data_IF_924953023889
#
_entry.id   IF_924953023889
#
_cell.length_a   1.000
_cell.length_b   1.000
_cell.length_c   1.000
_cell.angle_alpha   90.00
_cell.angle_beta   90.00
_cell.angle_gamma   90.00
#
_symmetry.space_group_name_H-M   'P 1'
#
loop_
_entity.id
_entity.type
_entity.pdbx_description
1 polymer ?
#
# COMPACT_ATOMS: atom_id res chain seq x y z
N UNK A 1 -2.94 23.47 23.76
CA UNK A 1 -2.18 23.07 22.03
C UNK A 1 -2.78 21.82 21.58
N UNK A 2 -3.83 20.57 22.25
CA UNK A 2 -4.19 19.90 21.42
C UNK A 2 -4.54 19.73 20.52
N UNK A 3 -5.57 21.13 19.93
CA UNK A 3 -6.41 20.88 18.92
C UNK A 3 -6.04 21.48 17.62
N UNK A 4 -4.76 21.65 17.34
CA UNK A 4 -4.17 22.42 16.44
C UNK A 4 -3.44 20.92 15.69
N UNK A 5 -3.51 20.25 16.02
CA UNK A 5 -2.54 18.96 15.45
C UNK A 5 -3.69 18.04 14.79
N UNK A 6 -4.88 17.96 15.24
CA UNK A 6 -6.22 17.48 15.20
C UNK A 6 -6.59 17.96 13.52
N UNK A 7 -6.62 19.06 13.63
CA UNK A 7 -7.13 20.02 12.75
C UNK A 7 -5.80 20.00 11.23
N UNK A 8 -4.60 19.92 11.19
CA UNK A 8 -3.29 19.71 10.16
C UNK A 8 -3.80 18.27 9.79
N UNK A 9 -4.24 17.16 10.74
CA UNK A 9 -4.23 15.98 10.07
C UNK A 9 -5.57 15.36 9.28
N UNK A 10 -6.69 16.18 9.70
CA UNK A 10 -8.24 16.05 8.81
C UNK A 10 -8.01 16.58 7.69
N UNK A 11 -6.91 17.91 7.43
CA UNK A 11 -6.76 18.61 6.27
C UNK A 11 -5.49 18.04 5.22
N UNK A 12 -5.07 17.41 5.74
CA UNK A 12 -4.13 16.56 4.97
C UNK A 12 -4.64 15.13 4.15
N UNK A 13 -5.97 14.84 5.22
CA UNK A 13 -6.37 13.69 4.90
C UNK A 13 -7.77 14.03 3.99
N UNK A 14 -8.42 15.38 4.25
CA UNK A 14 -9.04 15.54 2.94
C UNK A 14 -8.29 16.11 1.40
N UNK A 15 -7.26 16.17 1.73
CA UNK A 15 -6.59 16.74 0.75
C UNK A 15 -6.11 15.29 -0.40
N UNK A 16 -5.66 14.74 0.44
CA UNK A 16 -5.72 13.23 -0.19
C UNK A 16 -6.82 12.30 -0.99
N UNK A 17 -7.47 12.62 0.22
CA UNK A 17 -9.28 12.19 -0.75
C UNK A 17 -9.74 13.19 -1.64
N UNK A 18 -9.21 14.24 -1.70
CA UNK A 18 -9.58 14.97 -2.94
C UNK A 18 -8.34 14.80 -3.87
N UNK A 19 -7.60 14.38 -4.38
CA UNK A 19 -6.62 14.37 -5.21
C UNK A 19 -7.30 12.91 -6.03
N UNK A 20 -7.81 11.46 -4.54
CA UNK A 20 -8.13 10.44 -5.20
C UNK A 20 -9.40 10.62 -5.83
N UNK A 21 -10.64 11.85 -5.94
CA UNK A 21 -11.84 12.12 -6.41
C UNK A 21 -11.71 12.86 -7.91
N UNK A 22 -10.07 13.75 -7.63
CA UNK A 22 -9.77 14.29 -9.06
C UNK A 22 -9.31 13.75 -10.16
N UNK A 23 -8.55 12.39 -9.61
CA UNK A 23 -8.01 11.55 -10.24
C UNK A 23 -9.42 10.64 -10.95
N UNK A 24 -10.64 10.37 -10.41
CA UNK A 24 -11.92 9.88 -10.86
C UNK A 24 -12.37 10.84 -12.11
N UNK A 25 -12.28 11.95 -11.96
CA UNK A 25 -12.40 12.87 -13.51
C UNK A 25 -11.74 13.27 -14.26
N UNK A 26 -10.54 12.73 -13.96
CA UNK A 26 -9.47 12.72 -14.89
C UNK A 26 -9.39 11.81 -16.20
N UNK A 27 -10.62 10.25 -16.23
CA UNK A 27 -11.05 9.34 -16.09
C UNK A 27 -11.36 9.71 -17.58
N UNK A 28 -11.97 10.66 -18.21
CA UNK A 28 -13.24 11.45 -19.18
C UNK A 28 -11.92 12.18 -20.43
N UNK A 29 -11.19 12.59 -20.32
CA UNK A 29 -10.62 13.28 -21.51
C UNK A 29 -9.27 13.47 -22.19
N UNK A 30 -8.96 11.92 -22.11
CA UNK A 30 -7.77 11.62 -23.22
C UNK A 30 -8.00 10.22 -23.54
N UNK A 31 -7.79 9.88 -24.30
CA UNK A 31 -7.37 8.35 -25.31
C UNK A 31 -6.62 7.72 -24.78
N UNK A 32 -5.77 7.65 -23.86
CA UNK A 32 -4.46 6.60 -23.23
C UNK A 32 -5.06 5.69 -23.23
N UNK A 33 -4.01 4.97 -24.81
CA UNK A 33 -4.60 3.58 -25.48
C UNK A 33 -3.69 2.50 -24.60
N UNK A 34 -4.27 1.54 -23.92
CA UNK A 34 -3.92 0.57 -22.91
C UNK A 34 -3.24 -0.59 -23.51
N UNK A 35 -2.09 -0.91 -23.75
CA UNK A 35 -1.93 -2.28 -24.20
C UNK A 35 -1.26 -3.11 -23.74
N UNK A 36 -0.71 -4.22 -24.33
CA UNK A 36 0.34 -5.39 -23.28
C UNK A 36 1.65 -4.39 -23.44
N UNK A 37 2.37 -4.95 -22.75
CA UNK A 37 3.83 -4.53 -23.38
C UNK A 37 4.70 -5.42 -24.46
N UNK A 38 4.32 -6.56 -24.61
CA UNK A 38 4.31 -7.13 -26.09
C UNK A 38 3.82 -6.46 -26.86
N UNK A 39 2.56 -5.80 -27.20
CA UNK A 39 1.99 -4.71 -28.05
C UNK A 39 2.42 -4.01 -28.27
N UNK A 40 3.31 -3.06 -27.21
CA UNK A 40 3.85 -2.33 -27.33
C UNK A 40 4.97 -2.01 -27.87
N UNK A 41 6.11 -3.03 -27.73
CA UNK A 41 7.29 -3.32 -28.33
C UNK A 41 7.32 -3.72 -29.88
N UNK A 42 5.91 -4.32 -30.32
CA UNK A 42 5.43 -4.72 -31.84
C UNK A 42 4.86 -3.32 -32.19
N UNK A 43 4.11 -2.31 -31.92
CA UNK A 43 4.22 -1.35 -31.73
C UNK A 43 5.13 -0.16 -32.49
N UNK A 44 6.32 -0.32 -31.36
CA UNK A 44 7.59 0.53 -31.91
C UNK A 44 8.13 -0.28 -32.96
N UNK A 45 8.65 -1.17 -32.88
CA UNK A 45 9.01 -1.71 -34.34
C UNK A 45 8.82 -1.06 -35.63
N UNK A 46 7.13 -1.47 -35.30
CA UNK A 46 6.43 -0.96 -36.56
C UNK A 46 6.87 0.56 -36.97
N UNK A 47 7.22 1.34 -35.96
CA UNK A 47 7.40 2.74 -36.19
C UNK A 47 8.85 2.99 -36.64
N UNK A 48 10.03 1.46 -36.91
CA UNK A 48 11.22 1.91 -36.72
C UNK A 48 12.02 2.25 -35.72
N UNK A 49 11.09 2.32 -34.49
CA UNK A 49 11.95 2.43 -33.08
C UNK A 49 12.48 0.85 -32.41
N UNK A 50 13.54 0.78 -32.10
CA UNK A 50 13.98 -0.74 -31.47
C UNK A 50 13.87 -0.17 -29.81
N UNK A 51 14.24 -1.28 -28.53
CA UNK A 51 14.49 -0.83 -27.57
C UNK A 51 15.20 -0.24 -26.80
N UNK A 52 16.22 -0.31 -28.03
CA UNK A 52 17.84 0.83 -27.46
C UNK A 52 17.58 2.31 -27.81
N UNK A 53 16.27 2.66 -28.46
CA UNK A 53 15.83 4.11 -28.65
C UNK A 53 15.06 4.83 -27.62
N UNK A 54 15.65 4.06 -26.27
CA UNK A 54 14.52 4.59 -25.64
C UNK A 54 14.82 6.42 -25.18
N UNK A 55 14.05 7.06 -24.73
CA UNK A 55 13.57 7.94 -24.36
C UNK A 55 14.47 8.72 -22.85
N UNK A 56 14.90 9.64 -22.65
CA UNK A 56 15.37 10.07 -21.05
C UNK A 56 14.51 10.09 -20.66
N UNK A 57 13.09 10.14 -20.78
CA UNK A 57 11.96 10.26 -20.22
C UNK A 57 11.40 9.30 -19.33
N UNK A 58 11.49 9.59 -17.45
CA UNK A 58 11.05 8.60 -16.37
C UNK A 58 9.87 8.97 -16.08
N UNK A 59 9.56 7.82 -15.80
CA UNK A 59 8.16 7.36 -14.75
C UNK A 59 8.37 7.78 -13.60
N UNK A 60 7.76 8.26 -12.53
CA UNK A 60 7.77 8.06 -11.01
C UNK A 60 8.40 6.68 -10.57
N UNK A 61 7.90 5.93 -10.68
CA UNK A 61 7.96 4.50 -10.00
C UNK A 61 9.04 3.78 -10.67
N UNK A 62 10.18 4.18 -11.89
CA UNK A 62 11.01 3.45 -12.44
C UNK A 62 10.62 1.98 -12.91
N UNK A 63 9.76 1.27 -13.01
CA UNK A 63 9.33 0.10 -13.81
C UNK A 63 8.35 0.03 -14.82
N UNK A 64 8.95 1.27 -15.88
CA UNK A 64 8.68 1.49 -17.56
C UNK A 64 9.67 2.07 -17.85
N UNK A 65 9.63 2.05 -19.28
CA UNK A 65 11.06 2.33 -20.42
C UNK A 65 10.28 3.39 -21.17
N UNK A 66 10.38 4.62 -21.30
CA UNK A 66 9.76 5.16 -22.33
C UNK A 66 10.36 5.22 -23.37
N UNK A 67 9.27 5.41 -24.52
CA UNK A 67 9.96 5.92 -25.88
C UNK A 67 9.15 6.79 -27.00
N UNK A 68 9.63 8.06 -27.49
CA UNK A 68 9.28 8.73 -28.15
C UNK A 68 9.50 8.33 -29.48
N UNK A 69 8.48 8.65 -30.06
CA UNK A 69 7.87 8.31 -31.75
C UNK A 69 8.55 9.53 -32.66
N UNK A 70 8.93 9.25 -33.98
CA UNK A 70 8.50 10.77 -34.62
C UNK A 70 7.72 11.47 -34.79
N UNK A 71 6.31 10.36 -34.67
CA UNK A 71 5.42 11.09 -35.11
C UNK A 71 4.46 11.89 -33.45
N UNK A 72 5.67 11.52 -32.64
CA UNK A 72 5.27 12.98 -31.54
C UNK A 72 4.47 12.12 -30.59
N UNK A 73 3.76 10.64 -30.61
CA UNK A 73 3.82 9.62 -29.73
C UNK A 73 4.41 9.44 -28.30
N UNK A 74 3.80 8.71 -27.49
CA UNK A 74 5.09 8.58 -26.39
C UNK A 74 4.32 6.83 -26.28
N UNK A 75 5.08 5.78 -26.23
CA UNK A 75 4.96 4.93 -25.87
C UNK A 75 5.72 4.38 -24.22
N UNK A 76 4.74 4.18 -23.10
CA UNK A 76 5.56 3.04 -22.21
C UNK A 76 5.15 1.74 -21.87
N UNK A 77 6.41 1.20 -21.86
CA UNK A 77 6.28 -0.29 -21.50
C UNK A 77 6.92 -1.05 -20.22
N UNK A 78 6.81 -1.98 -19.51
CA UNK A 78 6.74 -2.21 -18.53
C UNK A 78 8.58 -2.31 -18.71
N UNK A 79 9.52 -2.41 -17.49
CA UNK A 79 11.08 -2.45 -17.82
C UNK A 79 11.35 -3.64 -18.20
N UNK A 80 10.70 -5.01 -17.53
CA UNK A 80 10.86 -5.90 -18.20
C UNK A 80 10.96 -6.44 -19.68
N UNK A 81 10.29 -5.87 -20.56
CA UNK A 81 10.16 -6.21 -21.49
C UNK A 81 8.92 -6.72 -22.26
N UNK A 82 9.56 -8.04 -21.59
CA UNK A 82 8.56 -9.43 -22.37
C UNK A 82 7.79 -9.76 -21.14
N UNK A 83 6.10 -9.41 -21.56
CA UNK A 83 5.18 -9.76 -20.82
C UNK A 83 3.33 -9.40 -20.76
N UNK A 84 3.04 -9.47 -20.19
CA UNK A 84 1.47 -9.22 -20.67
C UNK A 84 1.43 -7.69 -20.13
N UNK A 85 2.32 -7.53 -18.81
CA UNK A 85 2.02 -6.61 -18.36
C UNK A 85 1.61 -5.02 -19.36
N UNK A 86 0.69 -4.14 -18.48
CA UNK A 86 -0.01 -3.17 -19.34
C UNK A 86 1.18 -2.27 -19.56
N UNK A 87 0.97 -1.71 -20.89
CA UNK A 87 1.47 -0.56 -21.33
C UNK A 87 0.56 0.43 -22.12
N UNK A 88 1.04 1.29 -22.27
CA UNK A 88 0.54 2.91 -22.85
C UNK A 88 1.25 3.78 -23.80
N UNK A 89 -0.27 4.14 -24.96
CA UNK A 89 0.65 4.98 -25.89
C UNK A 89 -0.51 6.12 -25.68
N UNK A 90 0.37 7.05 -25.15
CA UNK A 90 0.09 8.52 -24.89
C UNK A 90 0.26 9.60 -26.63
N UNK A 91 -1.07 10.09 -27.06
CA UNK A 91 -0.66 11.11 -28.29
C UNK A 91 0.07 12.67 -28.22
N UNK A 92 0.67 12.52 -27.24
CA UNK A 92 1.67 13.69 -26.78
C UNK A 92 2.13 13.78 -25.69
N UNK A 93 3.60 14.48 -25.75
CA UNK A 93 4.41 14.52 -24.44
C UNK A 93 3.86 14.80 -23.40
N UNK A 94 2.79 15.92 -23.73
CA UNK A 94 1.71 16.51 -22.42
C UNK A 94 0.88 15.51 -21.58
N UNK A 95 0.09 14.71 -22.74
CA UNK A 95 -0.57 13.60 -21.82
C UNK A 95 0.53 12.85 -21.11
N UNK A 96 1.89 12.39 -21.51
CA UNK A 96 2.48 11.56 -21.09
C UNK A 96 2.55 12.22 -19.25
N UNK A 97 2.97 13.69 -19.77
CA UNK A 97 3.75 14.25 -18.18
C UNK A 97 2.63 14.36 -17.28
N UNK A 98 1.06 15.30 -17.83
CA UNK A 98 0.23 14.71 -17.08
C UNK A 98 -0.01 13.66 -16.43
N UNK A 99 0.14 12.15 -16.54
CA UNK A 99 0.28 11.17 -16.27
C UNK A 99 1.44 11.26 -14.70
N UNK A 100 1.98 11.50 -15.50
CA UNK A 100 3.24 11.75 -14.32
C UNK A 100 3.05 12.49 -13.49
N UNK A 101 2.80 13.83 -13.73
CA UNK A 101 2.31 14.69 -12.67
C UNK A 101 1.37 14.82 -11.47
N UNK A 102 0.52 13.44 -11.98
CA UNK A 102 -0.95 13.15 -11.42
C UNK A 102 -0.51 11.82 -10.66
N UNK A 103 0.65 11.33 -10.78
CA UNK A 103 0.98 9.61 -10.41
C UNK A 103 0.02 8.36 -10.73
N UNK A 104 -0.69 8.96 -11.71
CA UNK A 104 -1.91 7.90 -12.33
C UNK A 104 -1.85 7.53 -13.77
N UNK A 105 -1.63 6.53 -13.84
CA UNK A 105 -2.05 5.43 -14.83
C UNK A 105 -2.90 4.82 -15.20
N UNK A 106 -4.02 4.41 -16.55
CA UNK A 106 -5.16 4.14 -16.40
C UNK A 106 -4.93 2.37 -16.19
N UNK A 107 -4.60 1.60 -14.95
CA UNK A 107 -4.49 -0.03 -15.27
C UNK A 107 -6.14 -0.52 -15.29
N UNK A 108 -6.16 -1.34 -16.30
CA UNK A 108 -7.31 -2.06 -15.94
C UNK A 108 -7.48 -2.67 -14.98
N UNK A 109 -8.34 -3.02 -14.51
CA UNK A 109 -8.69 -3.90 -13.23
C UNK A 109 -8.23 -5.72 -12.98
N UNK A 110 -8.77 -6.10 -13.88
CA UNK A 110 -7.45 -7.35 -14.10
C UNK A 110 -6.24 -7.31 -14.67
N UNK A 111 -5.54 -6.70 -14.32
CA UNK A 111 -4.37 -6.25 -14.95
C UNK A 111 -3.51 -5.44 -13.74
N UNK A 112 -4.11 -4.65 -12.45
CA UNK A 112 -3.70 -4.22 -11.23
C UNK A 112 -3.28 -5.44 -10.08
N UNK A 113 -2.44 -4.78 -9.89
CA UNK A 113 -1.59 -5.87 -8.26
C UNK A 113 -2.95 -6.04 -7.19
N UNK A 114 -2.96 -6.65 -6.31
CA UNK A 114 -4.04 -7.63 -5.59
C UNK A 114 -3.14 -5.90 -4.40
N UNK A 115 -2.13 -5.61 -4.26
CA UNK A 115 -1.93 -3.80 -3.96
C UNK A 115 -2.64 -2.96 -4.14
N UNK A 116 -2.32 -2.27 -5.36
CA UNK A 116 -3.00 -1.54 -5.85
C UNK A 116 -4.80 -1.58 -6.26
N UNK A 117 -5.55 -3.06 -5.99
CA UNK A 117 -6.58 -3.13 -6.53
C UNK A 117 -6.90 -2.46 -4.52
N UNK A 118 -6.18 -2.66 -3.59
CA UNK A 118 -6.81 -2.90 -2.31
C UNK A 118 -5.82 -1.43 -1.34
N UNK A 119 -5.31 -0.73 -2.27
CA UNK A 119 -4.72 0.46 -1.81
C UNK A 119 -5.58 1.36 -1.21
N UNK A 120 -6.61 1.50 -1.51
CA UNK A 120 -7.81 2.51 -0.57
C UNK A 120 -7.93 1.70 0.83
N UNK A 121 -8.48 0.86 0.83
CA UNK A 121 -8.72 0.00 1.73
C UNK A 121 -7.77 -0.47 3.10
N UNK A 122 -6.40 -0.46 2.38
CA UNK A 122 -4.89 -0.30 3.16
C UNK A 122 -5.02 0.65 4.04
N UNK A 123 -5.58 2.17 3.49
CA UNK A 123 -5.36 3.85 3.88
C UNK A 123 -6.34 3.53 5.03
N UNK A 124 -7.63 2.99 5.02
CA UNK A 124 -8.19 3.14 6.25
C UNK A 124 -8.54 1.59 7.12
N UNK A 125 -7.64 0.80 6.52
CA UNK A 125 -7.52 -0.16 7.52
C UNK A 125 -7.16 0.00 9.34
N UNK A 126 -6.37 1.08 9.32
CA UNK A 126 -6.80 1.43 11.35
C UNK A 126 -8.31 1.74 11.99
N UNK A 127 -9.12 2.56 10.88
CA UNK A 127 -10.25 3.10 11.42
C UNK A 127 -11.34 2.19 11.48
N UNK A 128 -11.11 0.60 10.77
CA UNK A 128 -12.17 -0.71 10.74
C UNK A 128 -11.81 -1.43 11.87
N UNK A 129 -11.91 -0.77 13.15
CA UNK A 129 -11.71 -2.01 14.23
C UNK A 129 -12.34 -3.47 14.16
N UNK A 130 -12.97 -3.52 13.83
CA UNK A 130 -13.80 -4.87 13.28
C UNK A 130 -12.52 -5.77 12.80
N UNK A 131 -12.35 -5.83 11.91
CA UNK A 131 -11.26 -6.37 11.16
C UNK A 131 -10.11 -7.22 12.01
N UNK A 132 -9.29 -5.97 12.86
CA UNK A 132 -7.93 -6.58 13.51
C UNK A 132 -8.73 -7.40 15.44
N UNK A 133 -10.18 -6.79 15.43
CA UNK A 133 -10.70 -7.40 16.65
C UNK A 133 -11.49 -8.06 17.17
N UNK A 134 -11.94 -8.46 16.39
CA UNK A 134 -12.68 -10.26 15.85
C UNK A 134 -12.20 -11.45 15.98
N UNK A 135 -10.75 -11.50 15.67
CA UNK A 135 -9.74 -12.98 16.09
C UNK A 135 -9.67 -12.61 17.63
N UNK A 136 -9.56 -11.55 18.13
CA UNK A 136 -9.05 -11.50 19.85
C UNK A 136 -9.75 -11.71 20.31
N UNK A 137 -11.19 -11.04 20.34
CA UNK A 137 -12.48 -11.52 21.11
C UNK A 137 -12.97 -12.68 20.72
N UNK A 138 -12.90 -13.30 19.44
CA UNK A 138 -13.39 -14.67 19.54
C UNK A 138 -13.06 -15.97 20.31
N UNK A 139 -11.05 -15.78 20.15
CA UNK A 139 -10.43 -16.51 20.08
C UNK A 139 -9.88 -16.50 22.09
N UNK A 140 -9.28 -15.37 22.00
CA UNK A 140 -8.81 -14.90 23.67
C UNK A 140 -10.08 -14.03 24.50
N UNK A 141 -11.24 -13.12 24.17
CA UNK A 141 -11.98 -12.61 24.60
C UNK A 141 -11.43 -11.12 25.41
N UNK A 142 -10.25 -11.20 24.34
CA UNK A 142 -9.67 -9.73 24.32
C UNK A 142 -10.91 -8.45 23.70
N UNK A 143 -10.99 -7.18 24.29
CA UNK A 143 -11.40 -6.73 23.65
C UNK A 143 -10.51 -5.17 23.43
N UNK A 144 -10.53 -4.56 22.31
CA UNK A 144 -10.14 -3.57 21.36
C UNK A 144 -10.76 -3.24 20.96
N UNK A 145 -10.58 -1.55 20.66
CA UNK A 145 -9.62 -0.92 20.80
C UNK A 145 -9.09 -0.47 22.55
N UNK A 146 -7.92 -0.70 22.69
CA UNK A 146 -7.52 -0.74 24.25
C UNK A 146 -7.34 0.69 24.53
N UNK A 147 -7.16 1.17 26.16
CA UNK A 147 -7.79 1.77 26.31
C UNK A 147 -6.97 2.58 27.78
N UNK A 148 -5.62 1.04 27.93
CA UNK A 148 -4.58 1.91 28.98
C UNK A 148 -3.35 0.75 28.59
N UNK A 149 -2.19 0.91 28.76
CA UNK A 149 -1.33 0.13 29.17
C UNK A 149 -2.02 -1.14 29.99
N UNK A 150 -2.13 -1.15 30.35
CA UNK A 150 -2.39 -2.81 31.33
C UNK A 150 -2.88 -3.36 30.36
N UNK A 151 -4.31 -2.70 29.96
CA UNK A 151 -4.99 -3.67 28.95
C UNK A 151 -4.29 -4.26 27.81
N UNK A 152 -3.14 -3.56 27.69
CA UNK A 152 -2.56 -3.83 26.55
C UNK A 152 -0.93 -5.62 26.82
N UNK A 153 -0.36 -5.22 28.26
CA UNK A 153 -0.09 -6.25 28.72
C UNK A 153 -1.07 -7.48 29.27
N UNK A 154 -2.26 -7.32 29.39
CA UNK A 154 -3.19 -8.66 30.03
C UNK A 154 -3.29 -8.97 28.62
N UNK A 155 -3.54 -8.35 27.69
CA UNK A 155 -3.98 -8.58 26.42
C UNK A 155 -3.03 -9.75 25.97
N UNK A 156 -1.68 -9.14 26.04
CA UNK A 156 -0.22 -10.23 25.58
C UNK A 156 0.29 -11.11 26.33
N UNK A 157 -0.16 -11.27 27.88
CA UNK A 157 -0.35 -12.33 28.34
C UNK A 157 -0.88 -13.79 27.78
N UNK A 158 -2.17 -12.81 27.97
CA UNK A 158 -3.36 -14.03 27.42
C UNK A 158 -3.13 -14.32 25.94
N UNK A 159 -2.30 -13.85 24.76
CA UNK A 159 -2.12 -14.35 23.62
C UNK A 159 -0.93 -15.25 23.85
N UNK A 160 0.41 -15.00 24.89
CA UNK A 160 2.04 -16.01 24.74
C UNK A 160 1.30 -16.61 25.52
N UNK A 161 -0.10 -16.78 26.41
CA UNK A 161 -0.53 -18.21 27.11
C UNK A 161 -1.33 -19.19 25.84
N UNK A 162 -1.92 -18.15 25.48
CA UNK A 162 -2.81 -19.03 24.16
C UNK A 162 -1.80 -20.06 23.31
N UNK A 163 -1.09 -19.24 23.02
CA UNK A 163 0.11 -19.57 21.86
C UNK A 163 1.00 -20.45 21.86
N UNK A 164 1.38 -20.73 23.83
CA UNK A 164 2.62 -22.07 24.22
C UNK A 164 1.55 -22.95 24.59
N UNK A 165 0.57 -23.46 23.87
CA UNK A 165 -0.09 -24.25 24.13
C UNK A 165 -0.19 -24.80 22.55
N UNK A 166 1.08 -25.18 21.95
CA UNK A 166 1.05 -26.01 20.99
C UNK A 166 0.57 -26.88 20.08
N UNK A 167 -0.78 -26.26 20.02
CA UNK A 167 -1.57 -27.19 18.54
C UNK A 167 -2.41 -26.13 17.86
N UNK A 168 -2.50 -25.04 17.74
CA UNK A 168 -2.95 -24.15 17.00
C UNK A 168 -2.39 -24.13 15.55
N UNK A 169 -3.21 -23.94 14.81
CA UNK A 169 -3.15 -23.77 13.30
C UNK A 169 -2.13 -23.02 12.60
N UNK A 170 -0.87 -22.62 12.22
CA UNK A 170 -0.25 -21.39 11.77
C UNK A 170 -0.92 -20.27 11.26
N UNK A 171 -1.91 -20.24 10.20
CA UNK A 171 -2.67 -19.23 10.24
C UNK A 171 -3.43 -18.77 11.11
N UNK A 172 -4.18 -19.56 12.23
CA UNK A 172 -4.50 -18.87 13.46
C UNK A 172 -3.51 -17.98 14.47
N UNK A 173 -2.52 -18.75 14.44
CA UNK A 173 -1.85 -18.09 15.28
C UNK A 173 -1.21 -16.78 14.72
N UNK A 174 -1.04 -16.77 13.51
CA UNK A 174 -0.53 -15.54 12.87
C UNK A 174 -1.72 -14.76 12.88
N UNK A 175 -2.79 -14.70 12.47
CA UNK A 175 -4.10 -14.24 12.76
C UNK A 175 -4.37 -13.04 14.27
N UNK A 176 -3.78 -13.91 15.44
CA UNK A 176 -4.11 -13.76 16.62
C UNK A 176 -2.77 -12.42 16.90
N UNK A 177 -1.65 -12.69 16.31
CA UNK A 177 -0.31 -11.85 16.73
C UNK A 177 -0.60 -10.58 15.73
N UNK A 178 -0.96 -10.52 14.71
CA UNK A 178 -1.04 -9.08 13.52
C UNK A 178 -2.36 -8.69 14.49
N UNK A 179 -3.31 -9.29 14.59
CA UNK A 179 -4.76 -8.61 15.00
C UNK A 179 -4.03 -7.81 16.59
N UNK A 180 -3.52 -8.56 17.46
CA UNK A 180 -3.06 -7.89 18.57
C UNK A 180 -1.99 -6.93 18.24
N UNK A 181 -1.39 -6.82 17.65
CA UNK A 181 -0.11 -6.05 17.25
C UNK A 181 -1.00 -4.66 16.05
N UNK A 182 -2.27 -4.71 15.38
CA UNK A 182 -2.82 -3.64 15.05
C UNK A 182 -3.90 -3.33 16.23
N UNK A 183 -3.91 -3.75 17.35
CA UNK A 183 -4.91 -3.14 18.12
C UNK A 183 -3.96 -2.42 19.07
N UNK A 184 -2.76 -3.04 19.05
CA UNK A 184 -1.63 -2.27 19.63
C UNK A 184 -1.37 -0.74 19.24
N UNK A 185 -0.85 -0.77 18.36
CA UNK A 185 -0.39 -0.02 17.31
C UNK A 185 -1.57 1.37 17.17
N UNK A 186 -2.74 0.65 17.48
CA UNK A 186 -3.66 2.05 17.32
C UNK A 186 -3.92 2.71 18.74
N UNK A 187 -3.52 1.90 19.69
CA UNK A 187 -3.45 2.54 20.91
C UNK A 187 -2.40 3.43 21.22
N UNK A 188 -1.31 2.99 20.96
CA UNK A 188 0.22 3.98 20.34
C UNK A 188 -0.02 5.35 20.04
N UNK A 189 -1.16 5.53 18.64
CA UNK A 189 -0.99 6.76 17.88
C UNK A 189 -2.71 7.18 19.11
N UNK A 190 -3.47 6.40 19.67
CA UNK A 190 -4.75 7.98 19.84
C UNK A 190 -4.08 8.22 21.29
N UNK A 191 -3.87 7.16 22.13
CA UNK A 191 -3.53 7.64 23.60
C UNK A 191 -2.34 7.80 24.06
N UNK A 192 -0.73 7.76 23.35
CA UNK A 192 0.19 8.24 23.29
C UNK A 192 0.51 8.75 22.69
N UNK A 193 -0.19 9.01 21.39
CA UNK A 193 0.98 10.39 20.29
C UNK A 193 1.68 9.96 19.94
N UNK A 194 1.61 8.82 19.24
CA UNK A 194 2.55 8.16 18.46
C UNK A 194 2.80 8.57 16.91
N UNK A 195 3.95 9.49 16.27
CA UNK A 195 3.46 9.79 15.71
C UNK A 195 3.75 8.46 14.32
N UNK A 196 2.98 8.69 13.04
CA UNK A 196 2.51 8.04 11.98
C UNK A 196 2.74 8.75 10.75
N UNK A 197 3.14 8.22 9.83
CA UNK A 197 2.87 8.68 8.44
C UNK A 197 2.27 7.70 7.36
N UNK A 198 1.66 8.05 6.60
CA UNK A 198 1.43 7.68 5.15
C UNK A 198 2.68 7.19 4.27
N UNK A 199 3.32 6.35 4.21
CA UNK A 199 4.46 6.03 2.89
C UNK A 199 3.65 5.90 1.93
N UNK A 200 4.46 6.89 0.93
CA UNK A 200 3.85 6.08 -0.48
C UNK A 200 5.52 5.36 -1.09
N UNK A 201 4.88 4.68 -2.01
CA UNK A 201 5.12 3.65 -2.25
C UNK A 201 4.98 3.36 -4.04
N UNK A 202 5.90 2.34 -5.11
CA UNK A 202 5.00 2.38 -5.74
C UNK A 202 5.05 0.32 -5.96
N UNK A 203 4.01 0.23 -7.22
CA UNK A 203 4.15 -1.46 -7.71
C UNK A 203 4.41 -1.19 -8.94
N UNK A 204 3.82 -0.65 -9.99
CA UNK A 204 4.07 -1.03 -11.18
C UNK A 204 4.19 0.56 -11.94
N UNK A 205 2.95 1.38 -12.17
CA UNK A 205 3.12 2.77 -12.51
C UNK A 205 2.71 3.54 -11.32
N UNK A 206 1.44 3.14 -10.91
CA UNK A 206 1.03 3.80 -9.92
C UNK A 206 1.20 3.53 -8.44
N UNK A 207 1.29 4.81 -7.56
CA UNK A 207 1.60 4.72 -6.10
C UNK A 207 0.13 3.97 -5.31
N UNK A 208 0.40 3.48 -4.11
CA UNK A 208 0.17 2.81 -3.04
C UNK A 208 0.59 3.69 -1.72
N UNK A 209 -0.12 3.92 -0.72
CA UNK A 209 0.07 4.05 0.44
C UNK A 209 -0.14 4.02 1.47
N UNK A 210 0.69 3.38 2.40
CA UNK A 210 0.26 2.54 3.70
C UNK A 210 0.84 3.27 5.07
N UNK A 211 0.70 2.93 6.00
CA UNK A 211 0.33 3.46 7.49
C UNK A 211 2.05 3.02 8.04
N UNK A 212 2.60 3.87 8.98
CA UNK A 212 4.29 3.42 9.56
C UNK A 212 3.81 4.16 10.53
N UNK A 213 4.12 3.09 11.49
CA UNK A 213 4.33 4.14 13.10
C UNK A 213 5.94 4.28 13.08
N UNK A 214 6.26 5.75 13.27
CA UNK A 214 7.47 6.17 13.56
C UNK A 214 7.83 6.00 15.17
N UNK A 215 8.68 4.98 15.79
CA UNK A 215 9.33 5.04 17.23
C UNK A 215 10.41 5.15 17.09
N UNK A 216 11.15 6.48 18.19
CA UNK A 216 12.47 6.33 19.18
C UNK A 216 12.37 5.20 20.08
N UNK A 217 13.43 4.13 19.80
CA UNK A 217 13.89 3.29 20.98
C UNK A 217 13.48 3.44 21.95
N UNK A 218 12.36 3.35 22.69
CA UNK A 218 12.13 3.71 24.26
C UNK A 218 12.21 2.38 24.85
N UNK A 219 12.94 2.90 26.23
CA UNK A 219 12.76 1.50 27.37
C UNK A 219 11.48 0.92 27.71
N UNK A 220 10.32 0.76 26.87
CA UNK A 220 8.86 0.31 27.41
C UNK A 220 8.96 -1.16 27.12
N UNK A 221 8.71 -1.81 27.92
CA UNK A 221 8.19 -2.94 27.68
C UNK A 221 7.15 -3.18 26.85
N UNK A 222 6.02 -2.89 26.80
CA UNK A 222 4.50 -2.97 25.95
C UNK A 222 5.15 -2.52 24.49
N UNK A 223 6.09 -1.70 24.60
CA UNK A 223 5.76 -0.72 22.98
C UNK A 223 6.85 -1.77 22.22
N UNK A 224 8.25 -2.54 22.93
CA UNK A 224 9.09 -3.61 22.30
C UNK A 224 8.72 -4.54 21.58
N UNK A 225 7.51 -5.34 23.04
CA UNK A 225 6.57 -6.26 22.51
C UNK A 225 5.50 -6.10 21.42
N UNK A 226 4.90 -4.96 21.40
CA UNK A 226 4.08 -4.56 20.32
C UNK A 226 5.27 -4.31 18.58
N UNK A 227 6.51 -3.86 18.85
CA UNK A 227 7.26 -4.05 17.52
C UNK A 227 8.08 -5.27 17.53
N UNK A 228 8.06 -6.41 18.65
CA UNK A 228 8.31 -7.40 18.29
C UNK A 228 7.39 -8.44 17.60
N UNK A 229 6.12 -8.03 17.48
CA UNK A 229 5.10 -8.80 17.51
C UNK A 229 4.56 -8.22 15.65
N UNK A 230 5.21 -7.06 15.43
CA UNK A 230 5.13 -6.35 13.87
C UNK A 230 6.43 -6.29 13.31
N UNK A 231 6.84 -7.22 13.72
CA UNK A 231 8.31 -8.37 12.82
C UNK A 231 9.48 -7.19 12.69
N UNK A 232 10.12 -6.07 12.72
CA UNK A 232 11.02 -5.42 12.57
C UNK A 232 11.18 -4.33 13.88
N UNK A 233 12.54 -3.88 13.88
CA UNK A 233 13.23 -3.56 14.98
C UNK A 233 13.18 -1.83 14.71
N UNK A 234 12.15 -1.38 13.92
CA UNK A 234 12.20 0.10 13.81
C UNK A 234 11.09 0.85 12.91
N UNK A 235 10.37 0.06 12.60
CA UNK A 235 9.66 0.14 11.58
C UNK A 235 8.11 -0.73 11.42
N UNK A 236 6.91 -0.33 11.44
CA UNK A 236 6.39 -1.64 11.16
C UNK A 236 5.12 -1.19 9.93
N UNK A 237 5.49 -2.13 9.11
CA UNK A 237 4.62 -1.61 7.63
C UNK A 237 2.91 -2.18 8.03
N UNK A 238 2.26 -1.76 7.93
CA UNK A 238 0.80 -1.83 7.91
C UNK A 238 0.11 -3.14 6.82
N UNK A 239 1.14 -3.42 5.25
CA UNK A 239 0.77 -4.16 4.32
C UNK A 239 0.87 -5.46 4.56
N UNK A 240 1.84 -5.73 5.22
CA UNK A 240 1.60 -7.23 5.77
C UNK A 240 0.52 -7.76 6.67
N UNK A 241 0.20 -6.42 7.76
CA UNK A 241 -0.61 -6.98 8.65
C UNK A 241 -2.27 -7.37 7.76
N UNK A 242 -2.14 -6.50 6.57
CA UNK A 242 -3.40 -6.21 5.85
C UNK A 242 -3.82 -7.68 5.15
N UNK A 243 -2.17 -7.91 4.02
CA UNK A 243 -2.75 -9.31 3.51
C UNK A 243 -2.67 -10.37 4.25
N UNK A 244 -2.12 -10.42 5.46
CA UNK A 244 -2.19 -11.88 6.34
C UNK A 244 -4.19 -12.05 7.09
N UNK A 245 -4.37 -10.99 7.57
CA UNK A 245 -5.62 -10.58 7.61
C UNK A 245 -6.78 -10.79 6.48
N UNK A 246 -6.74 -10.02 5.76
CA UNK A 246 -7.68 -10.42 4.60
C UNK A 246 -8.05 -11.51 4.14
N UNK A 247 -6.56 -12.37 4.21
CA UNK A 247 -6.86 -13.93 3.14
C UNK A 247 -6.65 -13.58 1.93
N UNK A 248 -6.72 -12.31 0.99
CA UNK A 248 -6.35 -12.18 -0.47
C UNK A 248 -4.85 -12.89 -0.63
N UNK A 249 -5.25 -13.94 -1.78
CA UNK A 249 -4.61 -14.67 -2.28
C UNK A 249 -3.54 -13.64 -2.74
N UNK A 250 -1.76 -13.95 -2.59
CA UNK A 250 -1.20 -12.81 -3.05
C UNK A 250 -0.72 -13.64 -4.25
N UNK A 251 -1.21 -13.06 -5.77
CA UNK A 251 -0.96 -13.20 -6.99
C UNK A 251 0.78 -13.08 -6.81
N UNK A 252 1.18 -13.58 -6.66
CA UNK A 252 3.09 -13.51 -6.67
C UNK A 252 2.74 -14.38 -7.49
N UNK A 253 2.62 -14.26 -8.95
CA UNK A 253 3.50 -14.92 -10.09
C UNK A 253 4.85 -14.79 -9.57
N UNK A 254 5.55 -15.73 -8.92
CA UNK A 254 6.77 -16.09 -8.72
C UNK A 254 7.69 -16.79 -9.73
N UNK A 255 8.13 -15.99 -10.51
CA UNK A 255 8.72 -16.32 -11.67
C UNK A 255 10.36 -16.35 -11.15
#
# INVERSE_FOLDING_TARGET
MRNRTFFIINLLLILTIFKANAQFNLMNNAPIKIITSKEGIEYLESNNKTLKDFSDLRIPSGYGTVYELDNGEIILVHTIGEGEYPGFIFNSLKEFKESCDNDFFPIPKENMTWLEQHAIEMQDFLKEHQFYTAALNTELKITAPFKSISECEDAYDKLTKYLKNNKKPVELRSNLIHSYAIAMAKFLIEEKGYNWELKKTYEIYNPYYYPVIIYQNTKSNVVSNAFIALGDRNKAEFRFFYWMLSGIPMNIDID
#
